data_IF_561151061658
#
_entry.id   IF_561151061658
#
_cell.length_a   1.000
_cell.length_b   1.000
_cell.length_c   1.000
_cell.angle_alpha   90.00
_cell.angle_beta   90.00
_cell.angle_gamma   90.00
#
_symmetry.space_group_name_H-M   'P 1'
#
loop_
_entity.id
_entity.type
_entity.pdbx_description
1 polymer ?
#
# COMPACT_ATOMS: atom_id res chain seq x y z
N UNK A 1 0.10 -2.64 -5.18
CA UNK A 1 1.45 -3.57 -5.76
C UNK A 1 0.93 -2.87 -7.51
N UNK A 2 2.50 -3.42 -7.51
CA UNK A 2 2.68 -2.99 -9.28
C UNK A 2 2.10 -3.92 -10.44
N UNK A 3 1.29 -3.22 -11.11
CA UNK A 3 0.50 -4.05 -12.34
C UNK A 3 1.31 -4.00 -13.97
N UNK A 4 1.02 -4.61 -14.66
CA UNK A 4 1.48 -4.24 -15.97
C UNK A 4 0.92 -3.37 -16.77
N UNK A 5 0.61 -2.05 -16.34
CA UNK A 5 -0.06 -0.82 -16.60
C UNK A 5 -0.20 0.17 -17.32
N UNK A 6 -0.58 0.46 -19.09
CA UNK A 6 0.02 1.83 -19.83
C UNK A 6 0.70 3.04 -18.94
N UNK A 7 -0.57 3.25 -17.78
CA UNK A 7 -0.48 4.86 -17.54
C UNK A 7 -1.75 4.55 -16.56
N UNK A 8 -1.77 6.25 -15.47
CA UNK A 8 -2.79 6.55 -14.88
C UNK A 8 -2.86 8.25 -15.81
N UNK A 9 -4.09 8.01 -16.08
CA UNK A 9 -4.71 9.20 -16.70
C UNK A 9 -5.94 10.02 -15.91
N UNK A 10 -6.26 9.43 -14.99
CA UNK A 10 -7.16 9.95 -14.08
C UNK A 10 -6.92 11.27 -13.55
N UNK A 11 -7.49 12.37 -13.66
CA UNK A 11 -7.55 14.29 -12.94
C UNK A 11 -8.69 14.61 -12.25
N UNK A 12 -8.56 14.53 -11.13
CA UNK A 12 -10.10 14.93 -10.77
C UNK A 12 -10.02 16.32 -11.25
N UNK A 13 -8.92 17.15 -11.76
CA UNK A 13 -9.32 18.79 -12.28
C UNK A 13 -10.23 18.97 -12.94
N UNK A 14 -10.32 17.61 -14.03
CA UNK A 14 -10.63 17.15 -15.27
C UNK A 14 -12.61 17.32 -15.16
N UNK A 15 -12.80 17.01 -14.01
CA UNK A 15 -14.45 16.66 -13.64
C UNK A 15 -15.01 15.70 -14.78
N UNK A 16 -14.25 14.94 -15.19
CA UNK A 16 -14.79 13.84 -15.84
C UNK A 16 -15.78 13.02 -14.60
N UNK A 17 -16.80 12.69 -15.86
CA UNK A 17 -17.95 11.69 -14.91
C UNK A 17 -18.13 10.48 -15.57
N UNK A 18 -17.64 10.40 -16.49
CA UNK A 18 -17.03 8.86 -17.29
C UNK A 18 -16.55 8.80 -18.19
N UNK A 19 -16.22 7.75 -18.53
CA UNK A 19 -15.41 7.51 -19.97
C UNK A 19 -16.39 6.84 -21.16
N UNK A 20 -16.55 7.34 -22.41
CA UNK A 20 -17.59 6.45 -23.66
C UNK A 20 -16.35 5.97 -24.82
N UNK A 21 -16.53 4.66 -24.52
CA UNK A 21 -15.86 4.56 -25.88
C UNK A 21 -16.61 4.52 -27.09
N UNK A 22 -15.54 4.68 -28.17
CA UNK A 22 -16.07 5.46 -29.76
C UNK A 22 -16.10 3.83 -30.52
N UNK A 23 -17.24 3.94 -32.13
CA UNK A 23 -17.04 2.93 -32.07
C UNK A 23 -15.97 2.57 -33.43
N UNK A 24 -15.48 1.72 -33.54
CA UNK A 24 -13.86 1.66 -34.39
C UNK A 24 -12.69 1.96 -33.94
N UNK A 25 -12.99 2.32 -32.47
CA UNK A 25 -11.39 2.58 -32.45
C UNK A 25 -10.87 1.71 -31.03
N UNK A 26 -10.02 1.40 -30.98
CA UNK A 26 -9.03 0.51 -30.04
C UNK A 26 -9.27 0.64 -28.52
N UNK A 27 -9.76 -0.09 -27.62
CA UNK A 27 -9.82 -0.52 -26.11
C UNK A 27 -8.47 -0.41 -25.39
N UNK A 28 -7.77 0.57 -24.79
CA UNK A 28 -7.08 1.12 -23.60
C UNK A 28 -7.18 0.71 -22.67
N UNK A 29 -6.14 0.30 -21.34
CA UNK A 29 -6.06 -0.59 -20.64
C UNK A 29 -6.25 0.89 -19.72
N UNK A 30 -5.57 1.60 -19.84
CA UNK A 30 -5.77 3.17 -19.61
C UNK A 30 -7.05 4.12 -19.58
N UNK A 31 -8.03 3.78 -20.84
CA UNK A 31 -9.47 4.18 -20.26
C UNK A 31 -10.39 3.54 -19.63
N UNK A 32 -10.03 2.03 -19.29
CA UNK A 32 -10.63 1.37 -18.69
C UNK A 32 -10.61 1.58 -17.02
N UNK A 33 -9.06 1.97 -16.37
CA UNK A 33 -9.05 2.46 -15.02
C UNK A 33 -9.24 3.23 -14.97
N UNK A 34 -9.04 4.60 -15.99
CA UNK A 34 -9.67 6.45 -15.54
C UNK A 34 -11.32 5.93 -15.62
N UNK A 35 -12.46 4.96 -16.06
CA UNK A 35 -13.56 4.55 -15.51
C UNK A 35 -13.89 4.61 -14.31
N UNK A 36 -13.23 2.98 -13.79
CA UNK A 36 -12.54 3.07 -12.57
C UNK A 36 -12.47 3.82 -11.35
N UNK A 37 -11.38 4.72 -11.72
CA UNK A 37 -10.62 5.99 -11.06
C UNK A 37 -11.58 7.09 -10.74
N UNK A 38 -12.71 7.05 -12.05
CA UNK A 38 -13.31 8.17 -11.99
C UNK A 38 -14.94 7.92 -11.03
N UNK A 39 -15.03 6.42 -11.36
CA UNK A 39 -16.08 6.08 -10.25
C UNK A 39 -16.17 6.06 -8.86
N UNK A 40 -14.88 5.50 -8.40
CA UNK A 40 -14.62 5.27 -7.19
C UNK A 40 -14.20 6.52 -6.33
N UNK A 41 -13.37 7.58 -7.25
CA UNK A 41 -13.57 9.37 -6.75
C UNK A 41 -14.71 9.77 -6.35
N UNK A 42 -15.58 9.39 -7.33
CA UNK A 42 -17.17 10.07 -6.86
C UNK A 42 -17.93 9.23 -5.75
N UNK A 43 -17.91 8.44 -5.75
CA UNK A 43 -18.37 7.36 -4.75
C UNK A 43 -17.84 7.32 -3.70
N UNK A 44 -16.02 7.33 -3.38
CA UNK A 44 -15.83 8.00 -1.74
C UNK A 44 -15.46 9.51 -1.65
N UNK A 45 -15.91 10.03 -2.51
CA UNK A 45 -16.20 11.55 -2.61
C UNK A 45 -17.86 11.69 -1.51
N UNK A 46 -18.51 10.74 -2.46
CA UNK A 46 -19.89 11.04 -1.75
C UNK A 46 -20.18 10.45 -0.52
N UNK A 47 -19.63 9.19 -0.45
CA UNK A 47 -19.79 8.54 1.18
C UNK A 47 -19.29 9.39 2.23
N UNK A 48 -18.09 9.81 1.90
CA UNK A 48 -17.19 10.74 2.97
C UNK A 48 -18.56 12.00 3.17
N UNK A 49 -18.65 12.85 2.09
CA UNK A 49 -20.05 13.98 2.14
C UNK A 49 -20.80 13.41 3.01
N UNK A 50 -21.51 12.00 3.16
CA UNK A 50 -22.82 11.58 3.62
C UNK A 50 -22.51 10.74 4.96
N UNK A 51 -21.58 9.82 5.24
CA UNK A 51 -21.05 9.29 6.36
C UNK A 51 -20.08 10.62 7.42
N UNK A 52 -19.18 10.91 6.96
CA UNK A 52 -18.00 11.63 7.36
C UNK A 52 -16.28 10.52 7.00
N UNK A 53 -15.55 11.00 7.88
CA UNK A 53 -14.52 10.46 7.57
C UNK A 53 -14.50 9.27 7.83
N UNK A 54 -14.95 8.76 9.05
CA UNK A 54 -15.24 7.42 9.43
C UNK A 54 -16.79 7.34 9.80
N UNK A 55 -17.26 6.06 10.05
CA UNK A 55 -18.17 5.81 10.58
C UNK A 55 -18.71 4.35 10.63
N UNK A 56 -20.01 3.82 11.68
CA UNK A 56 -20.61 2.47 11.48
C UNK A 56 -21.89 2.78 11.21
N UNK A 57 -23.09 2.40 10.94
CA UNK A 57 -24.51 2.45 10.25
C UNK A 57 -25.07 2.17 12.34
N UNK A 58 -26.19 2.84 12.77
CA UNK A 58 -26.60 2.97 14.36
C UNK A 58 -27.07 1.38 14.11
N UNK A 59 -27.07 1.15 14.95
CA UNK A 59 -27.49 -0.51 15.94
C UNK A 59 -26.61 -1.26 15.09
N UNK A 60 -25.70 -0.97 14.65
CA UNK A 60 -24.86 -2.04 13.93
C UNK A 60 -23.27 -2.05 15.11
N UNK A 61 -23.13 -3.55 14.81
CA UNK A 61 -21.87 -4.24 15.31
C UNK A 61 -20.37 -4.00 14.94
N UNK A 62 -20.55 -3.91 13.52
CA UNK A 62 -19.31 -3.67 12.66
C UNK A 62 -18.02 -3.14 13.34
N UNK A 63 -17.06 -3.77 13.49
CA UNK A 63 -15.91 -3.23 14.04
C UNK A 63 -15.77 -2.93 15.28
N UNK A 64 -16.81 -3.57 16.46
CA UNK A 64 -17.28 -3.03 17.77
C UNK A 64 -16.01 -3.89 18.15
N UNK A 65 -15.22 -3.50 19.09
CA UNK A 65 -14.29 -4.05 20.17
C UNK A 65 -14.65 -4.96 21.30
N UNK A 66 -14.72 -6.09 21.37
CA UNK A 66 -15.28 -7.06 22.10
C UNK A 66 -14.07 -7.82 23.25
N UNK A 67 -14.31 -7.66 24.67
CA UNK A 67 -13.64 -7.59 25.77
C UNK A 67 -13.88 -9.20 25.94
N UNK A 68 -12.60 -9.71 25.85
CA UNK A 68 -12.35 -11.09 25.92
C UNK A 68 -11.81 -11.79 27.23
N UNK A 69 -11.22 -10.44 27.99
CA UNK A 69 -10.28 -10.56 29.21
C UNK A 69 -9.17 -10.50 29.25
N UNK A 70 -8.15 -11.27 28.66
CA UNK A 70 -6.80 -11.24 28.24
C UNK A 70 -6.52 -10.92 26.35
N UNK A 71 -7.73 -10.76 25.76
CA UNK A 71 -7.40 -10.57 24.70
C UNK A 71 -8.78 -9.92 24.52
N UNK A 72 -8.92 -9.12 23.06
CA UNK A 72 -10.33 -8.84 22.47
C UNK A 72 -10.28 -9.40 21.03
N UNK A 73 -11.70 -9.71 20.44
CA UNK A 73 -12.18 -9.65 19.05
C UNK A 73 -13.02 -8.62 18.51
N UNK A 74 -12.62 -9.02 17.37
CA UNK A 74 -13.15 -7.60 15.96
C UNK A 74 -14.33 -8.27 15.79
N UNK A 75 -15.77 -7.50 15.95
CA UNK A 75 -17.32 -7.81 15.46
C UNK A 75 -17.35 -7.59 14.18
N UNK A 76 -18.36 -8.54 13.39
CA UNK A 76 -18.51 -8.71 12.46
C UNK A 76 -19.48 -7.41 11.76
N UNK A 77 -19.74 -7.29 10.65
CA UNK A 77 -20.03 -5.92 9.81
C UNK A 77 -19.50 -5.17 9.06
N UNK A 78 -19.79 -3.91 8.18
CA UNK A 78 -19.18 -3.14 8.07
C UNK A 78 -18.82 -1.90 8.45
N UNK A 79 -17.92 -1.35 8.39
CA UNK A 79 -16.97 0.14 8.93
C UNK A 79 -16.91 1.38 7.35
N UNK A 80 -17.36 2.03 7.48
CA UNK A 80 -16.76 3.16 6.53
C UNK A 80 -15.88 3.44 6.88
N UNK A 81 -14.73 3.81 6.43
CA UNK A 81 -13.29 4.97 6.38
C UNK A 81 -12.83 5.49 5.37
N UNK A 82 -12.67 6.82 5.07
CA UNK A 82 -12.05 7.55 3.46
C UNK A 82 -12.79 7.44 2.84
N UNK A 83 -14.26 7.16 2.54
CA UNK A 83 -15.16 6.56 1.60
C UNK A 83 -15.09 5.17 0.85
N UNK A 84 -13.92 4.40 2.27
CA UNK A 84 -13.98 3.11 1.35
C UNK A 84 -14.63 2.16 2.37
N UNK A 85 -15.62 1.42 2.06
CA UNK A 85 -16.08 0.36 2.81
C UNK A 85 -15.22 -1.28 3.37
N UNK A 86 -15.02 -1.05 4.61
CA UNK A 86 -14.54 -2.06 5.25
C UNK A 86 -15.78 -3.30 5.56
N UNK A 87 -15.49 -4.59 5.29
CA UNK A 87 -16.26 -5.90 5.91
C UNK A 87 -15.63 -6.62 6.41
N UNK A 88 -16.22 -7.19 7.49
CA UNK A 88 -15.79 -8.43 8.24
C UNK A 88 -16.77 -9.36 8.67
N UNK A 89 -17.04 -11.03 8.03
CA UNK A 89 -18.37 -11.13 8.00
C UNK A 89 -18.45 -12.25 10.02
N UNK A 90 -17.52 -12.36 9.69
CA UNK A 90 -16.93 -13.55 11.44
C UNK A 90 -16.77 -12.64 12.56
N UNK A 91 -16.99 -12.62 13.25
CA UNK A 91 -15.97 -12.23 14.81
C UNK A 91 -14.30 -12.97 14.46
N UNK A 92 -13.30 -12.01 14.52
CA UNK A 92 -12.29 -12.54 14.57
C UNK A 92 -11.72 -11.86 15.98
N UNK A 93 -10.30 -12.65 16.33
CA UNK A 93 -9.62 -12.23 17.73
C UNK A 93 -8.58 -11.40 17.01
N UNK A 94 -7.90 -10.40 17.67
CA UNK A 94 -6.80 -9.71 17.25
C UNK A 94 -5.85 -10.15 16.73
N UNK A 95 -5.37 -11.49 17.10
CA UNK A 95 -4.69 -12.26 17.10
C UNK A 95 -4.42 -12.87 15.36
N UNK A 96 -5.99 -12.79 15.04
CA UNK A 96 -5.83 -13.80 13.78
C UNK A 96 -6.70 -12.74 12.64
N UNK A 97 -6.61 -11.49 12.53
CA UNK A 97 -6.81 -10.39 11.71
C UNK A 97 -6.71 -10.82 9.81
N UNK A 98 -7.65 -11.19 9.10
CA UNK A 98 -7.34 -11.39 7.92
C UNK A 98 -6.06 -10.97 7.08
N UNK A 99 -6.22 -9.87 7.11
CA UNK A 99 -5.18 -8.58 6.69
C UNK A 99 -3.97 -7.99 7.69
N UNK A 100 -3.73 -8.36 8.69
CA UNK A 100 -2.63 -8.07 9.73
C UNK A 100 -1.89 -9.48 10.32
N UNK A 101 -0.97 -10.33 9.54
CA UNK A 101 -0.14 -10.82 9.87
C UNK A 101 0.55 -10.68 11.12
N UNK A 102 0.88 -11.35 12.30
CA UNK A 102 1.62 -11.09 13.89
C UNK A 102 1.53 -9.54 13.95
N UNK A 103 -0.02 -9.46 14.89
CA UNK A 103 0.19 -7.73 15.33
C UNK A 103 0.69 -7.52 16.52
N UNK A 104 1.13 -6.37 16.54
CA UNK A 104 2.24 -6.18 17.45
C UNK A 104 1.43 -6.83 19.32
N UNK A 105 2.35 -6.59 20.33
CA UNK A 105 1.57 -6.97 21.75
C UNK A 105 1.09 -7.81 21.57
N UNK A 106 1.19 -8.98 21.21
CA UNK A 106 0.99 -10.32 21.67
C UNK A 106 2.33 -11.02 22.05
N UNK A 107 1.93 -12.01 23.09
CA UNK A 107 2.84 -12.82 23.54
C UNK A 107 3.18 -13.98 22.54
N UNK A 108 4.62 -13.72 22.65
CA UNK A 108 5.69 -15.10 21.48
C UNK A 108 4.70 -16.06 22.22
N UNK A 109 3.98 -16.90 21.18
CA UNK A 109 3.92 -18.50 21.67
C UNK A 109 5.50 -19.08 21.66
N UNK A 110 5.97 -19.45 23.13
CA UNK A 110 7.28 -19.95 22.98
C UNK A 110 7.20 -21.09 22.33
N UNK A 111 7.50 -21.27 20.87
CA UNK A 111 8.09 -21.79 20.25
C UNK A 111 9.47 -22.28 20.51
N UNK A 112 9.90 -23.27 21.08
CA UNK A 112 11.07 -23.89 21.90
C UNK A 112 10.51 -24.60 23.06
N UNK A 113 10.28 -24.24 24.28
CA UNK A 113 10.20 -24.86 25.18
C UNK A 113 9.36 -26.02 25.57
N UNK A 114 10.17 -26.75 26.13
CA UNK A 114 9.36 -27.85 26.65
C UNK A 114 7.97 -28.15 27.16
N UNK A 115 6.90 -28.31 27.02
CA UNK A 115 5.05 -28.58 27.05
C UNK A 115 5.23 -28.54 28.61
N UNK A 116 5.18 -27.49 29.49
CA UNK A 116 4.36 -27.48 30.31
C UNK A 116 3.38 -28.14 30.83
N UNK A 117 2.59 -28.40 29.66
CA UNK A 117 1.05 -28.67 29.98
C UNK A 117 1.22 -30.30 29.19
N UNK A 118 0.20 -31.32 29.73
CA UNK A 118 0.26 -32.57 29.18
C UNK A 118 0.02 -32.76 27.55
N UNK A 119 0.73 -33.56 26.94
CA UNK A 119 0.87 -33.50 25.24
C UNK A 119 -0.59 -33.62 24.39
N UNK A 120 -1.62 -33.49 25.14
CA UNK A 120 -2.46 -33.02 24.36
C UNK A 120 -3.47 -31.77 24.70
N UNK A 121 -2.96 -31.10 25.29
CA UNK A 121 -3.77 -29.41 25.65
C UNK A 121 -3.10 -28.75 24.10
N UNK A 122 -4.72 -28.22 23.54
CA UNK A 122 -4.20 -27.32 22.10
C UNK A 122 -3.28 -26.16 22.70
N UNK A 123 -2.15 -25.48 21.76
CA UNK A 123 -1.34 -24.54 21.98
C UNK A 123 -2.13 -23.61 22.90
N UNK A 124 -1.63 -23.02 24.24
CA UNK A 124 -2.10 -21.66 24.46
C UNK A 124 -2.52 -20.72 23.64
N UNK A 125 -3.87 -19.75 23.40
CA UNK A 125 -4.01 -19.14 22.52
C UNK A 125 -3.25 -17.88 23.00
N UNK A 126 -2.70 -17.25 22.07
CA UNK A 126 -1.52 -15.85 21.93
C UNK A 126 -2.59 -14.72 22.57
N UNK A 127 -1.96 -14.41 23.95
CA UNK A 127 -2.46 -13.29 24.97
C UNK A 127 -1.71 -12.34 25.04
N UNK A 128 -2.83 -11.23 24.86
CA UNK A 128 -2.00 -9.48 25.12
C UNK A 128 -0.87 -9.31 25.88
N UNK A 129 0.14 -8.82 25.39
CA UNK A 129 1.40 -8.56 26.12
C UNK A 129 1.78 -6.71 26.42
N UNK A 130 0.74 -6.04 27.30
CA UNK A 130 0.57 -4.91 27.52
C UNK A 130 0.78 -4.22 28.48
N UNK A 131 1.75 -3.33 28.63
CA UNK A 131 2.02 -2.69 29.60
C UNK A 131 0.68 -1.66 30.43
N UNK A 132 0.51 -2.01 31.98
CA UNK A 132 -0.29 -0.83 31.94
C UNK A 132 -0.25 0.45 31.52
N UNK A 133 -1.67 0.87 31.51
CA UNK A 133 -2.01 2.05 30.83
C UNK A 133 -3.20 1.91 30.02
N UNK A 134 -3.46 2.95 29.16
CA UNK A 134 -4.45 3.33 28.22
C UNK A 134 -4.01 3.14 26.65
N UNK A 135 -4.80 2.37 26.20
CA UNK A 135 -4.93 2.22 24.50
C UNK A 135 -5.81 2.71 23.39
N UNK A 136 -5.51 3.06 22.50
CA UNK A 136 -5.89 3.79 21.37
C UNK A 136 -5.84 2.22 20.53
N UNK A 137 -7.38 1.38 20.61
CA UNK A 137 -7.77 0.80 19.23
C UNK A 137 -8.24 1.28 18.22
N UNK A 138 -7.31 1.44 16.55
CA UNK A 138 -7.59 2.17 15.43
C UNK A 138 -7.56 1.24 14.64
N UNK A 139 -8.26 1.85 13.68
CA UNK A 139 -8.51 0.98 12.22
C UNK A 139 -7.76 1.54 11.38
N UNK A 140 -7.30 1.27 10.70
CA UNK A 140 -6.36 1.53 9.14
C UNK A 140 -6.98 0.85 8.39
N UNK A 141 -6.97 1.43 7.17
CA UNK A 141 -7.91 1.05 6.00
C UNK A 141 -6.75 1.55 4.66
N UNK A 142 -6.69 0.79 3.96
CA UNK A 142 -5.91 1.21 1.98
C UNK A 142 -6.45 0.17 0.91
N UNK A 143 -6.50 0.70 -0.28
CA UNK A 143 -6.12 -0.43 -0.99
C UNK A 143 -5.10 -0.62 -1.73
N UNK A 144 -4.89 -1.76 -1.92
CA UNK A 144 -3.86 -2.89 -2.65
C UNK A 144 -4.53 -3.64 -3.95
N UNK A 145 -3.46 -3.53 -4.53
CA UNK A 145 -3.21 -4.64 -5.86
C UNK A 145 -2.94 -6.13 -5.80
N UNK A 146 -3.94 -6.48 -6.42
CA UNK A 146 -3.57 -8.09 -6.30
C UNK A 146 -3.40 -8.76 -7.32
N UNK A 147 -2.29 -9.25 -7.95
CA UNK A 147 -1.92 -10.20 -9.13
C UNK A 147 -2.91 -11.36 -9.29
N UNK A 148 -2.63 -11.94 -10.58
CA UNK A 148 -2.34 -13.69 -10.76
C UNK A 148 -1.54 -14.18 -9.37
N UNK A 149 -0.53 -13.91 -9.16
CA UNK A 149 0.61 -14.34 -8.53
C UNK A 149 0.24 -14.39 -6.98
N UNK A 150 -0.44 -13.33 -6.54
CA UNK A 150 -1.10 -13.21 -5.03
C UNK A 150 -2.30 -14.23 -5.24
N UNK A 151 -3.29 -14.20 -6.11
CA UNK A 151 -4.94 -14.98 -6.48
C UNK A 151 -4.85 -15.96 -7.25
N UNK A 152 -5.00 -17.30 -7.67
CA UNK A 152 -4.41 -17.90 -8.78
C UNK A 152 -5.80 -17.74 -9.78
N UNK A 153 -6.97 -17.69 -9.21
CA UNK A 153 -8.23 -17.51 -9.40
C UNK A 153 -8.42 -16.33 -10.16
N UNK A 154 -7.69 -15.46 -10.33
CA UNK A 154 -7.58 -14.29 -11.25
C UNK A 154 -7.24 -14.71 -12.77
N UNK A 155 -6.48 -15.74 -13.16
CA UNK A 155 -6.61 -15.92 -14.27
C UNK A 155 -7.12 -16.72 -14.99
N UNK A 156 -7.64 -16.59 -16.27
CA UNK A 156 -8.43 -16.84 -16.99
C UNK A 156 -8.17 -18.22 -17.43
N UNK A 157 -8.98 -19.02 -17.07
CA UNK A 157 -8.89 -20.31 -17.28
C UNK A 157 -9.02 -21.30 -18.73
N UNK A 158 -10.02 -19.94 -19.77
CA UNK A 158 -10.22 -20.32 -20.68
C UNK A 158 -9.19 -19.80 -21.59
N UNK A 159 -8.92 -19.09 -21.34
CA UNK A 159 -7.39 -18.77 -22.23
C UNK A 159 -6.01 -19.54 -21.67
N UNK A 160 -6.12 -20.36 -20.99
CA UNK A 160 -4.89 -21.43 -20.94
C UNK A 160 -4.41 -20.85 -19.58
N UNK A 161 -5.22 -19.89 -18.99
CA UNK A 161 -4.02 -19.35 -17.43
C UNK A 161 -3.85 -17.90 -17.57
N UNK A 162 -4.22 -17.49 -18.65
CA UNK A 162 -3.32 -16.28 -18.76
C UNK A 162 -3.97 -15.12 -17.83
N UNK A 163 -2.72 -14.33 -17.37
CA UNK A 163 -2.87 -12.85 -16.54
C UNK A 163 -3.31 -11.69 -17.61
N UNK A 164 -4.62 -11.76 -17.46
CA UNK A 164 -5.37 -10.39 -18.05
C UNK A 164 -5.82 -8.91 -17.44
N UNK A 165 -5.55 -9.26 -16.30
CA UNK A 165 -6.45 -8.28 -15.44
C UNK A 165 -5.66 -8.56 -13.52
N UNK A 166 -5.60 -7.36 -12.77
CA UNK A 166 -5.54 -7.67 -11.55
C UNK A 166 -6.64 -6.97 -10.70
N UNK A 167 -6.54 -7.10 -9.40
CA UNK A 167 -7.62 -6.72 -8.39
C UNK A 167 -7.51 -5.77 -7.45
N UNK A 168 -8.26 -4.75 -7.28
CA UNK A 168 -8.31 -3.59 -5.85
C UNK A 168 -9.01 -4.34 -5.14
N UNK A 169 -8.33 -4.63 -3.78
CA UNK A 169 -8.70 -5.00 -2.71
C UNK A 169 -8.73 -4.04 -1.14
N UNK A 170 -9.99 -3.37 -0.96
CA UNK A 170 -9.63 -3.10 0.39
C UNK A 170 -9.22 -3.99 1.60
N UNK A 171 -8.22 -3.29 1.91
CA UNK A 171 -7.39 -4.27 3.32
C UNK A 171 -7.48 -2.99 4.77
N UNK A 172 -7.60 -3.88 6.09
CA UNK A 172 -8.21 -3.09 7.01
C UNK A 172 -7.33 -4.19 8.00
N UNK A 173 -6.63 -3.00 9.05
CA UNK A 173 -6.05 -3.39 9.89
C UNK A 173 -6.45 -3.03 11.57
N UNK A 174 -6.82 -3.35 12.15
CA UNK A 174 -6.95 -3.23 13.92
C UNK A 174 -5.30 -3.17 15.01
N UNK A 175 -5.32 -2.08 14.80
CA UNK A 175 -3.88 -2.48 15.94
C UNK A 175 -4.57 -0.93 16.80
N UNK A 176 -2.97 -1.23 17.99
CA UNK A 176 -3.21 -0.66 18.96
C UNK A 176 -2.06 0.55 19.53
N UNK A 177 -2.49 1.80 19.62
CA UNK A 177 -1.81 2.93 20.25
C UNK A 177 -1.84 3.33 21.46
N UNK A 178 -0.46 3.17 22.12
CA UNK A 178 -0.11 3.35 23.77
C UNK A 178 -0.80 5.28 24.05
N UNK A 179 -1.57 5.30 24.52
CA UNK A 179 -1.99 6.71 25.07
C UNK A 179 -1.77 7.13 26.31
N UNK A 180 -2.20 9.14 26.50
CA UNK A 180 -2.06 9.39 27.56
C UNK A 180 -3.39 9.03 28.70
N UNK A 181 -3.20 8.68 29.83
CA UNK A 181 -4.04 8.28 30.68
C UNK A 181 -5.37 8.91 30.76
N UNK A 182 -5.39 10.15 30.68
CA UNK A 182 -6.67 11.17 30.44
C UNK A 182 -7.36 11.17 29.17
N UNK A 183 -7.33 10.24 27.89
CA UNK A 183 -7.45 10.26 26.88
C UNK A 183 -8.74 9.92 26.60
N UNK A 184 -9.43 10.88 25.52
CA UNK A 184 -11.25 10.37 25.38
C UNK A 184 -11.37 10.47 23.90
N UNK A 185 -12.43 9.34 23.50
CA UNK A 185 -13.12 9.29 22.05
C UNK A 185 -12.71 10.36 21.81
N UNK A 186 -13.35 11.50 22.45
CA UNK A 186 -13.31 12.63 20.87
C UNK A 186 -11.99 13.56 21.41
N UNK A 187 -11.72 13.41 22.45
CA UNK A 187 -10.37 13.73 22.39
C UNK A 187 -8.87 14.08 21.14
N UNK A 188 -8.75 14.73 20.78
CA UNK A 188 -7.51 14.96 20.28
C UNK A 188 -6.17 14.79 21.03
N UNK A 189 -5.54 14.09 21.15
CA UNK A 189 -4.05 14.01 21.43
C UNK A 189 -3.00 14.32 20.28
N UNK A 190 -2.04 15.25 20.56
CA UNK A 190 -0.88 14.94 19.75
C UNK A 190 -0.20 13.62 19.28
N UNK A 191 0.22 12.64 19.58
CA UNK A 191 0.44 11.49 19.84
C UNK A 191 -0.81 10.83 18.51
N UNK A 192 -1.40 10.82 18.57
CA UNK A 192 -2.68 9.93 17.31
C UNK A 192 -2.89 11.26 16.72
N UNK A 193 -2.54 12.49 16.42
CA UNK A 193 -1.81 13.03 15.16
C UNK A 193 -1.04 12.75 14.55
N UNK A 194 0.05 12.57 15.37
CA UNK A 194 1.50 12.46 14.38
C UNK A 194 1.47 10.97 14.20
N UNK A 195 1.11 9.86 14.65
CA UNK A 195 0.72 8.90 13.73
C UNK A 195 -0.01 8.37 12.95
N UNK A 196 -0.74 9.61 12.57
CA UNK A 196 -0.99 9.42 11.28
C UNK A 196 -1.26 10.86 10.22
N UNK A 197 0.26 10.99 10.36
CA UNK A 197 0.82 12.07 9.93
C UNK A 197 1.26 11.55 8.57
N UNK A 198 0.95 11.92 7.06
CA UNK A 198 1.00 11.21 5.82
C UNK A 198 2.95 11.83 5.66
N UNK A 199 2.82 11.52 4.48
CA UNK A 199 4.26 11.88 4.06
C UNK A 199 4.35 12.99 3.07
N UNK A 200 5.13 13.76 3.68
CA UNK A 200 5.42 15.24 3.33
C UNK A 200 6.56 15.79 2.42
N UNK A 201 7.34 14.34 2.03
CA UNK A 201 8.33 14.08 0.89
C UNK A 201 7.76 14.42 -0.34
N UNK A 202 8.68 15.18 -1.29
CA UNK A 202 7.92 14.67 -2.80
C UNK A 202 9.24 14.77 -3.54
N UNK A 203 8.46 14.70 -4.90
CA UNK A 203 9.60 14.07 -6.02
C UNK A 203 8.85 15.31 -7.77
N UNK A 204 10.39 15.66 -8.01
CA UNK A 204 10.04 16.28 -9.31
C UNK A 204 10.67 15.02 -10.35
N UNK A 205 10.21 14.92 -11.61
CA UNK A 205 10.82 14.37 -12.34
C UNK A 205 10.48 15.25 -13.94
N UNK A 206 11.20 15.13 -14.68
CA UNK A 206 11.54 15.81 -16.02
C UNK A 206 12.88 15.00 -17.30
N UNK A 207 12.58 14.91 -18.27
CA UNK A 207 13.63 14.87 -19.18
C UNK A 207 14.69 16.03 -19.34
N UNK A 208 16.06 15.19 -19.53
CA UNK A 208 17.31 15.77 -19.61
C UNK A 208 16.69 16.71 -20.76
N UNK A 209 17.43 18.27 -20.77
CA UNK A 209 17.40 19.05 -21.52
C UNK A 209 18.48 18.49 -23.03
N UNK A 210 18.23 19.33 -23.66
CA UNK A 210 19.45 19.22 -24.75
C UNK A 210 20.50 20.21 -25.04
N UNK A 211 22.02 19.64 -24.84
CA UNK A 211 22.75 20.18 -24.48
C UNK A 211 22.93 21.05 -25.79
N UNK A 212 23.01 22.64 -25.53
CA UNK A 212 22.65 23.85 -26.34
C UNK A 212 24.38 24.56 -26.30
N UNK A 213 25.38 23.30 -26.25
CA UNK A 213 26.57 23.95 -26.30
C UNK A 213 26.63 24.40 -27.80
N UNK A 214 27.32 25.62 -28.16
CA UNK A 214 27.66 26.14 -29.64
C UNK A 214 29.19 25.79 -29.94
N UNK A 215 29.82 24.69 -29.13
CA UNK A 215 31.01 23.67 -29.42
C UNK A 215 30.72 22.65 -30.93
N UNK A 216 30.69 22.99 -32.05
CA UNK A 216 31.24 22.11 -32.93
C UNK A 216 31.85 20.74 -32.81
N UNK A 217 32.66 21.01 -31.76
CA UNK A 217 33.41 19.53 -31.34
C UNK A 217 32.39 18.37 -30.54
N UNK A 218 31.69 19.29 -29.59
CA UNK A 218 30.69 18.55 -28.65
C UNK A 218 30.01 17.62 -29.99
N UNK A 219 29.87 15.92 -29.29
CA UNK A 219 28.54 15.49 -29.21
C UNK A 219 27.06 15.92 -28.67
N UNK A 220 26.48 16.65 -29.40
CA UNK A 220 25.39 17.42 -28.66
C UNK A 220 24.56 15.84 -28.50
N UNK A 221 24.35 16.19 -26.83
CA UNK A 221 23.47 15.09 -26.54
C UNK A 221 21.82 15.34 -26.65
N UNK A 222 21.22 14.48 -27.54
CA UNK A 222 20.01 15.26 -28.03
C UNK A 222 19.10 15.05 -26.25
N UNK A 223 18.60 16.13 -25.93
CA UNK A 223 17.52 15.97 -25.06
C UNK A 223 16.43 14.95 -25.06
N UNK A 224 15.27 14.83 -23.91
CA UNK A 224 14.18 14.12 -24.00
C UNK A 224 14.51 12.61 -23.52
N UNK A 225 13.39 11.69 -23.87
CA UNK A 225 13.39 10.20 -23.63
C UNK A 225 13.85 10.08 -25.23
N UNK A 226 14.50 8.65 -24.70
CA UNK A 226 15.36 8.49 -25.56
C UNK A 226 14.95 6.71 -26.49
N UNK A 227 14.07 6.27 -25.15
CA UNK A 227 13.88 4.52 -25.97
C UNK A 227 13.11 4.66 -26.36
N UNK A 228 12.77 3.29 -27.33
CA UNK A 228 11.89 2.82 -28.52
C UNK A 228 10.56 2.25 -27.99
N UNK A 229 10.77 2.20 -26.83
CA UNK A 229 9.26 1.59 -26.28
C UNK A 229 8.62 2.58 -25.35
N UNK A 230 7.03 3.10 -25.13
CA UNK A 230 6.62 3.85 -23.80
C UNK A 230 6.71 3.29 -22.89
N UNK A 231 7.30 3.67 -21.44
CA UNK A 231 7.58 2.89 -20.54
C UNK A 231 6.87 3.78 -19.05
N UNK A 232 6.30 2.84 -18.08
CA UNK A 232 6.25 3.27 -17.00
C UNK A 232 6.83 3.40 -15.71
N UNK A 233 7.72 4.21 -15.65
CA UNK A 233 8.69 4.53 -14.67
C UNK A 233 8.01 4.58 -13.04
N UNK A 234 8.40 3.61 -11.80
CA UNK A 234 7.78 3.75 -10.61
C UNK A 234 9.22 3.66 -9.76
N UNK A 235 9.23 4.73 -9.09
CA UNK A 235 10.11 5.72 -8.01
C UNK A 235 9.18 5.06 -6.88
N UNK A 236 10.16 4.40 -5.83
CA UNK A 236 9.34 3.70 -4.64
C UNK A 236 10.68 4.06 -3.41
N UNK A 237 9.77 4.34 -2.47
CA UNK A 237 10.78 4.37 -1.04
C UNK A 237 10.90 3.12 -0.84
N UNK A 238 12.60 2.62 -0.41
CA UNK A 238 12.72 1.60 -0.21
C UNK A 238 12.54 1.54 1.72
N UNK A 239 13.21 2.50 2.15
CA UNK A 239 13.47 2.66 3.26
C UNK A 239 12.59 4.06 4.06
N UNK A 240 12.02 4.74 4.98
CA UNK A 240 11.48 5.71 5.29
C UNK A 240 13.08 6.27 5.74
N UNK A 241 12.28 8.18 5.70
CA UNK A 241 13.37 9.03 6.48
C UNK A 241 13.12 10.22 5.72
N UNK A 242 14.40 11.27 6.73
CA UNK A 242 14.01 12.04 5.34
C UNK A 242 15.00 12.04 4.51
N UNK A 243 15.36 13.48 3.64
CA UNK A 243 16.01 13.26 2.44
C UNK A 243 17.61 12.60 3.14
N UNK A 244 18.03 12.54 3.81
CA UNK A 244 19.50 12.63 3.90
C UNK A 244 19.52 11.26 4.19
N UNK A 245 18.24 10.29 5.02
CA UNK A 245 18.34 9.35 5.94
C UNK A 245 17.50 7.63 5.10
N UNK A 246 16.32 8.65 4.02
CA UNK A 246 15.65 7.56 3.47
C UNK A 246 16.24 7.17 1.92
N UNK A 247 16.43 6.17 1.09
CA UNK A 247 16.39 5.93 0.17
C UNK A 247 15.28 5.12 -0.91
N UNK A 248 15.23 5.07 -1.60
CA UNK A 248 14.45 4.77 -2.97
C UNK A 248 14.91 3.66 -4.28
N UNK A 249 14.10 2.85 -4.80
CA UNK A 249 14.62 1.58 -5.74
C UNK A 249 12.93 2.41 -6.65
N UNK A 250 14.30 2.24 -8.20
CA UNK A 250 13.32 2.35 -9.36
C UNK A 250 13.37 1.29 -10.45
N UNK A 251 11.79 1.20 -11.04
CA UNK A 251 11.51 0.18 -11.88
C UNK A 251 11.07 0.97 -13.49
N UNK A 252 11.43 0.66 -14.46
CA UNK A 252 11.09 0.65 -15.63
C UNK A 252 9.70 0.41 -15.96
N UNK A 253 9.02 -0.53 -15.62
CA UNK A 253 8.32 -1.25 -15.80
C UNK A 253 6.95 -1.40 -15.02
N UNK A 254 6.47 -0.17 -13.76
CA UNK A 254 6.01 -0.15 -12.93
C UNK A 254 6.59 -1.50 -11.84
N UNK A 255 7.76 -2.09 -11.92
CA UNK A 255 7.75 -3.24 -10.82
C UNK A 255 6.71 -4.01 -10.61
N UNK A 256 6.32 -4.59 -11.73
CA UNK A 256 5.22 -5.69 -12.61
C UNK A 256 5.98 -6.94 -12.59
N UNK A 257 7.29 -7.16 -12.89
CA UNK A 257 7.59 -8.08 -13.05
C UNK A 257 8.19 -8.93 -12.07
N UNK A 258 7.48 -9.92 -11.75
CA UNK A 258 7.65 -10.61 -10.96
C UNK A 258 7.57 -11.79 -10.79
N UNK A 259 8.02 -12.98 -10.35
CA UNK A 259 7.96 -14.36 -10.51
C UNK A 259 7.45 -15.12 -8.88
N UNK A 260 6.98 -15.69 -8.69
CA UNK A 260 6.95 -16.75 -7.45
C UNK A 260 8.21 -17.33 -7.29
N UNK A 261 8.65 -17.52 -5.90
CA UNK A 261 9.52 -18.50 -5.22
C UNK A 261 8.98 -19.61 -5.09
N UNK A 262 9.60 -20.81 -5.38
CA UNK A 262 9.24 -22.29 -5.11
C UNK A 262 10.06 -22.97 -4.51
N UNK A 263 11.63 -22.59 -4.09
CA UNK A 263 12.30 -23.03 -3.15
C UNK A 263 13.39 -21.96 -3.19
N UNK A 264 14.30 -22.07 -1.77
CA UNK A 264 15.45 -21.53 -1.62
C UNK A 264 16.63 -22.20 -1.22
N UNK A 265 17.58 -22.33 -1.86
CA UNK A 265 18.44 -22.82 -1.83
C UNK A 265 19.46 -22.26 -1.38
N UNK A 266 20.04 -22.11 -0.30
CA UNK A 266 21.18 -20.94 -0.31
C UNK A 266 20.59 -19.70 -0.67
N UNK A 267 21.47 -19.76 -1.92
CA UNK A 267 21.67 -18.10 -2.63
C UNK A 267 20.97 -18.15 -4.10
N UNK A 268 20.78 -19.69 -4.53
CA UNK A 268 20.36 -20.39 -5.79
C UNK A 268 18.54 -20.30 -5.28
N UNK A 269 17.63 -19.45 -6.29
CA UNK A 269 16.52 -19.21 -5.78
C UNK A 269 15.58 -19.82 -7.19
N UNK A 270 14.80 -20.81 -6.31
CA UNK A 270 14.11 -21.75 -7.88
C UNK A 270 12.94 -20.92 -8.02
N UNK A 271 12.61 -20.74 -8.84
CA UNK A 271 11.32 -19.69 -9.44
C UNK A 271 10.27 -20.61 -10.61
N UNK A 272 9.37 -19.91 -10.63
CA UNK A 272 8.27 -20.49 -11.57
C UNK A 272 8.53 -20.22 -12.77
N UNK A 273 9.27 -19.06 -13.41
CA UNK A 273 9.96 -18.61 -14.50
C UNK A 273 11.02 -17.66 -14.38
N UNK A 274 11.70 -17.47 -15.64
CA UNK A 274 12.61 -16.01 -14.94
C UNK A 274 12.51 -15.07 -16.19
N UNK A 275 11.43 -14.74 -16.40
CA UNK A 275 10.68 -14.05 -17.59
C UNK A 275 10.59 -14.24 -18.68
N UNK A 276 10.16 -13.39 -20.18
CA UNK A 276 10.20 -13.77 -20.94
C UNK A 276 11.50 -14.13 -21.87
N UNK A 277 12.30 -13.09 -21.52
CA UNK A 277 13.71 -13.66 -22.59
C UNK A 277 15.14 -12.57 -21.53
N UNK A 278 16.10 -12.44 -21.93
CA UNK A 278 17.18 -11.94 -21.43
C UNK A 278 16.86 -10.12 -20.93
N UNK A 279 15.93 -9.67 -21.79
CA UNK A 279 15.87 -8.25 -21.24
C UNK A 279 14.49 -7.68 -20.83
N UNK A 280 13.82 -8.40 -20.81
CA UNK A 280 11.80 -8.28 -19.97
C UNK A 280 11.97 -9.15 -18.84
N UNK A 281 12.49 -9.71 -18.95
CA UNK A 281 12.90 -10.88 -17.73
C UNK A 281 14.24 -10.71 -16.68
N UNK A 282 14.83 -11.30 -15.97
CA UNK A 282 15.42 -11.34 -14.65
C UNK A 282 17.22 -11.44 -15.63
N UNK A 283 17.93 -10.54 -14.95
CA UNK A 283 19.05 -10.44 -15.76
C UNK A 283 20.43 -10.21 -14.73
N UNK A 284 21.40 -10.64 -14.94
CA UNK A 284 22.55 -10.31 -14.39
C UNK A 284 22.99 -8.86 -14.18
N UNK A 285 23.01 -8.71 -12.55
CA UNK A 285 23.11 -7.14 -12.35
C UNK A 285 22.56 -6.70 -11.66
N UNK A 286 20.90 -6.54 -11.90
CA UNK A 286 20.02 -6.06 -11.34
C UNK A 286 19.44 -6.54 -10.23
N UNK A 287 18.58 -5.92 -9.47
CA UNK A 287 18.07 -6.26 -8.20
C UNK A 287 17.24 -6.36 -8.07
N UNK A 288 16.48 -7.65 -7.06
CA UNK A 288 15.68 -7.95 -6.92
C UNK A 288 15.12 -8.05 -5.45
N UNK A 289 13.65 -7.76 -5.19
CA UNK A 289 13.10 -7.65 -3.66
C UNK A 289 12.51 -8.91 -3.52
N UNK A 290 12.16 -9.84 -2.46
CA UNK A 290 11.90 -10.68 -1.67
C UNK A 290 10.59 -10.13 -1.26
N UNK A 291 8.89 -10.65 -1.42
CA UNK A 291 7.41 -9.78 -1.58
C UNK A 291 6.98 -11.14 -0.63
N UNK A 292 6.52 -11.15 0.61
CA UNK A 292 5.22 -11.76 0.73
C UNK A 292 4.39 -11.38 1.42
N UNK A 293 3.16 -11.98 2.07
CA UNK A 293 2.01 -11.39 2.65
C UNK A 293 1.90 -10.65 3.47
N UNK A 294 3.50 -10.47 4.51
CA UNK A 294 3.86 -10.01 5.72
C UNK A 294 4.25 -8.97 5.49
N UNK A 295 5.08 -8.75 4.60
CA UNK A 295 5.94 -7.02 4.15
C UNK A 295 4.59 -6.56 3.60
N UNK A 296 4.06 -6.95 2.45
CA UNK A 296 3.06 -6.19 1.66
C UNK A 296 1.92 -5.79 2.72
N UNK A 297 1.51 -6.54 3.46
CA UNK A 297 0.41 -6.02 4.89
C UNK A 297 1.10 -4.98 5.80
N UNK A 298 2.10 -5.42 5.98
CA UNK A 298 2.93 -4.14 7.45
C UNK A 298 3.57 -3.61 6.47
N UNK A 299 3.83 -2.94 5.44
CA UNK A 299 4.57 -2.25 4.50
C UNK A 299 5.89 -1.99 4.92
N UNK A 300 6.16 -3.00 5.37
CA UNK A 300 8.34 -3.47 5.53
C UNK A 300 8.49 -4.08 4.20
N UNK A 301 10.12 -4.25 4.27
CA UNK A 301 11.33 -4.41 3.11
C UNK A 301 12.09 -5.76 3.48
N UNK A 302 12.32 -6.70 2.87
CA UNK A 302 13.70 -7.05 2.79
C UNK A 302 14.52 -6.43 2.15
N UNK A 303 16.18 -6.67 2.60
CA UNK A 303 17.12 -5.93 2.11
C UNK A 303 17.35 -6.39 1.01
N UNK A 304 17.53 -5.75 -0.65
CA UNK A 304 17.23 -5.92 -2.26
C UNK A 304 18.88 -6.49 -1.63
N UNK A 305 18.42 -7.71 -2.93
CA UNK A 305 19.51 -8.73 -3.41
C UNK A 305 19.83 -8.78 -5.14
N UNK A 306 21.38 -8.69 -5.24
CA UNK A 306 21.83 -8.39 -6.22
C UNK A 306 21.95 -10.18 -7.22
N UNK A 307 21.44 -9.64 -8.34
CA UNK A 307 21.57 -11.24 -9.31
C UNK A 307 22.81 -10.98 -9.64
N UNK A 308 23.56 -12.38 -9.47
CA UNK A 308 24.53 -12.73 -9.74
C UNK A 308 24.48 -13.98 -11.58
N UNK A 309 23.26 -14.73 -11.51
CA UNK A 309 23.42 -15.32 -12.53
C UNK A 309 21.95 -16.04 -12.60
N UNK A 310 21.76 -16.16 -13.82
CA UNK A 310 20.03 -16.56 -14.38
C UNK A 310 20.31 -17.94 -15.21
N UNK A 311 19.49 -19.21 -14.71
CA UNK A 311 19.74 -20.37 -15.61
C UNK A 311 17.94 -20.06 -15.74
N UNK A 312 17.62 -20.34 -17.30
CA UNK A 312 15.99 -20.51 -17.78
C UNK A 312 15.56 -21.42 -18.24
N UNK A 313 16.49 -22.64 -18.22
CA UNK A 313 16.57 -24.02 -17.90
C UNK A 313 16.21 -24.56 -17.03
N UNK A 314 16.82 -24.08 -15.75
CA UNK A 314 16.55 -24.78 -14.26
C UNK A 314 15.38 -23.84 -13.72
N UNK A 315 14.70 -23.05 -14.13
CA UNK A 315 14.40 -21.93 -13.68
C UNK A 315 14.74 -21.49 -12.18
N UNK A 316 16.29 -21.07 -12.06
CA UNK A 316 17.35 -20.84 -11.17
C UNK A 316 17.82 -19.38 -11.52
N UNK A 317 17.37 -18.89 -10.62
CA UNK A 317 17.71 -17.01 -9.74
C UNK A 317 19.29 -17.26 -8.62
N UNK A 318 20.32 -16.89 -9.19
CA UNK A 318 21.25 -17.00 -8.31
C UNK A 318 21.76 -15.80 -8.02
N UNK A 319 21.55 -15.33 -6.58
CA UNK A 319 21.64 -13.89 -5.74
C UNK A 319 23.18 -13.57 -4.86
N UNK A 320 23.44 -12.51 -4.70
CA UNK A 320 24.95 -12.07 -4.11
C UNK A 320 24.62 -12.38 -2.58
N UNK A 321 22.98 -12.38 -1.79
CA UNK A 321 23.28 -12.13 -0.71
C UNK A 321 21.88 -12.20 -0.26
N UNK A 322 21.15 -12.28 0.65
CA UNK A 322 19.74 -12.89 1.24
C UNK A 322 19.59 -12.04 2.49
N UNK A 323 18.54 -11.41 2.63
CA UNK A 323 18.06 -10.98 3.93
C UNK A 323 18.01 -12.31 4.74
N UNK A 324 18.65 -12.17 6.13
CA UNK A 324 18.42 -13.41 6.99
C UNK A 324 17.08 -13.14 7.88
N UNK A 325 16.29 -12.72 6.84
CA UNK A 325 14.54 -12.44 7.72
C UNK A 325 13.92 -13.38 6.21
N UNK A 326 14.35 -13.21 5.29
CA UNK A 326 13.41 -14.00 4.35
C UNK A 326 13.46 -15.95 4.54
N UNK A 327 12.02 -16.17 4.59
CA UNK A 327 12.49 -17.53 4.86
C UNK A 327 11.26 -18.18 3.45
N UNK A 328 11.66 -19.22 3.21
CA UNK A 328 10.40 -19.40 2.12
C UNK A 328 8.79 -19.68 3.10
N UNK A 329 7.86 -19.14 1.99
CA UNK A 329 6.77 -19.36 2.72
C UNK A 329 6.22 -19.30 1.38
N UNK A 330 4.31 -20.05 1.24
CA UNK A 330 3.57 -20.01 0.29
C UNK A 330 3.11 -18.53 -0.21
N UNK A 331 3.35 -18.42 -1.17
CA UNK A 331 3.28 -17.08 -1.65
C UNK A 331 4.52 -16.13 -2.02
N UNK A 332 5.45 -16.70 -1.28
CA UNK A 332 6.98 -15.76 -1.93
C UNK A 332 6.91 -15.16 -3.16
N UNK A 333 7.41 -14.20 -3.28
CA UNK A 333 7.89 -13.69 -4.56
C UNK A 333 9.05 -13.19 -4.69
N UNK A 334 9.72 -13.10 -5.72
CA UNK A 334 10.65 -12.28 -6.09
C UNK A 334 10.50 -11.21 -7.29
N UNK A 335 11.11 -10.13 -6.79
CA UNK A 335 10.20 -8.54 -7.70
C UNK A 335 11.37 -7.74 -8.42
N UNK A 336 11.76 -7.14 -9.45
CA UNK A 336 12.70 -6.95 -10.19
C UNK A 336 12.72 -5.41 -10.26
N UNK A 337 14.09 -4.92 -9.60
CA UNK A 337 14.48 -3.69 -9.84
C UNK A 337 15.41 -3.13 -10.61
N UNK A 338 15.31 -2.09 -11.23
CA UNK A 338 16.54 -1.48 -12.48
C UNK A 338 17.40 -0.67 -11.66
N UNK A 339 17.68 -0.36 -10.41
CA UNK A 339 18.20 0.50 -9.36
C UNK A 339 19.45 -0.14 -10.17
N UNK A 340 20.74 1.33 -10.76
CA UNK A 340 21.79 0.85 -10.37
C UNK A 340 22.57 1.34 -9.35
N UNK A 341 22.58 1.38 -8.09
CA UNK A 341 23.14 1.59 -6.88
C UNK A 341 23.88 0.34 -6.66
N UNK A 342 24.94 0.46 -5.85
CA UNK A 342 25.66 -1.08 -5.31
C UNK A 342 25.17 -1.37 -3.59
N UNK A 343 24.20 -0.75 -3.15
CA UNK A 343 23.71 -0.50 -1.93
C UNK A 343 22.21 -1.48 -1.87
N UNK A 344 22.60 -2.41 -1.28
CA UNK A 344 21.38 -3.58 -1.05
C UNK A 344 20.01 -2.69 0.29
N UNK A 345 20.45 -1.13 0.65
CA UNK A 345 19.42 -0.32 1.03
C UNK A 345 18.48 0.54 0.17
N UNK A 346 19.02 0.40 -0.94
CA UNK A 346 18.48 1.32 -2.40
C UNK A 346 19.54 2.52 -2.48
N UNK A 347 19.06 3.03 -3.19
CA UNK A 347 19.59 4.45 -3.43
C UNK A 347 19.52 5.74 -2.68
N UNK A 348 19.90 6.70 -2.35
CA UNK A 348 20.39 7.34 -1.22
C UNK A 348 19.30 8.45 -2.11
N UNK A 349 18.43 9.37 -1.39
CA UNK A 349 17.82 10.80 -1.81
C UNK A 349 18.71 11.86 -2.00
N UNK A 350 18.58 12.01 -3.18
CA UNK A 350 19.54 13.62 -3.37
C UNK A 350 18.56 14.86 -3.83
N UNK A 351 19.38 16.07 -3.15
CA UNK A 351 18.14 17.47 -3.48
C UNK A 351 18.34 17.87 -5.25
N UNK A 352 19.35 17.55 -5.74
CA UNK A 352 19.78 17.69 -7.23
C UNK A 352 19.19 16.83 -8.35
N UNK A 353 19.08 17.06 -9.33
CA UNK A 353 18.75 16.22 -10.15
C UNK A 353 19.72 14.72 -10.27
N UNK A 354 18.54 13.43 -10.61
CA UNK A 354 19.78 12.24 -10.73
C UNK A 354 19.21 11.36 -11.88
N UNK A 355 19.86 10.91 -12.71
CA UNK A 355 19.39 10.46 -14.12
C UNK A 355 19.09 8.37 -13.27
N UNK A 356 17.79 8.44 -13.83
CA UNK A 356 17.44 6.97 -14.05
C UNK A 356 18.16 6.14 -14.85
N UNK A 357 17.77 6.41 -16.39
CA UNK A 357 18.36 5.68 -17.70
C UNK A 357 17.49 6.49 -18.59
N UNK A 358 17.60 6.74 -20.00
CA UNK A 358 17.29 6.41 -21.32
C UNK A 358 16.40 8.67 -21.07
N UNK A 359 17.24 9.59 -20.60
CA UNK A 359 17.41 10.70 -20.41
C UNK A 359 15.82 11.04 -19.57
N UNK A 360 15.29 10.37 -18.57
CA UNK A 360 14.60 10.38 -17.55
C UNK A 360 15.40 10.99 -16.34
N UNK A 361 15.15 11.77 -15.48
CA UNK A 361 15.59 12.82 -14.23
C UNK A 361 14.12 12.42 -13.52
N UNK A 362 14.93 12.45 -11.91
CA UNK A 362 14.13 13.03 -10.59
C UNK A 362 15.25 13.57 -10.09
N UNK A 363 14.24 14.21 -8.54
CA UNK A 363 14.61 15.08 -7.46
C UNK A 363 13.77 14.94 -6.51
N UNK A 364 14.40 14.53 -5.23
CA UNK A 364 13.39 14.96 -4.11
C UNK A 364 13.60 15.84 -3.27
N UNK A 365 12.56 16.47 -3.12
CA UNK A 365 12.59 17.85 -1.93
C UNK A 365 12.73 17.07 -0.02
N UNK A 366 12.97 18.61 0.48
CA UNK A 366 12.91 18.05 2.04
C UNK A 366 11.24 17.91 2.12
N UNK A 367 11.33 17.32 3.55
CA UNK A 367 10.53 16.38 3.62
C UNK A 367 10.35 14.98 4.51
N UNK A 368 9.53 14.39 4.88
CA UNK A 368 9.22 13.27 5.03
C UNK A 368 8.89 11.89 4.26
N UNK A 369 9.33 10.74 4.45
CA UNK A 369 9.78 9.62 3.49
C UNK A 369 8.95 8.60 4.25
N UNK A 370 7.74 8.13 3.95
CA UNK A 370 7.78 6.64 4.36
C UNK A 370 8.12 5.21 3.05
N UNK A 371 8.43 4.02 3.93
CA UNK A 371 8.14 3.27 2.97
C UNK A 371 7.31 2.46 2.18
N UNK A 372 7.25 2.45 0.91
CA UNK A 372 6.17 1.82 0.27
C UNK A 372 5.63 3.42 -0.77
N UNK A 373 5.97 4.43 -0.31
CA UNK A 373 5.81 5.30 -0.85
C UNK A 373 6.16 5.83 -2.63
N UNK A 374 5.33 6.08 -3.55
CA UNK A 374 5.63 5.41 -4.82
C UNK A 374 5.30 6.99 -5.37
N UNK A 375 5.78 7.07 -6.92
CA UNK A 375 5.14 8.15 -7.80
C UNK A 375 5.22 7.05 -9.29
N UNK A 376 4.68 7.67 -10.23
CA UNK A 376 4.84 6.91 -11.74
C UNK A 376 4.86 8.31 -12.71
N UNK A 377 5.79 7.47 -13.31
CA UNK A 377 6.49 8.76 -14.64
C UNK A 377 6.41 7.71 -15.55
N UNK A 378 5.36 7.98 -16.48
CA UNK A 378 5.00 7.73 -17.91
C UNK A 378 5.93 8.18 -18.80
N UNK A 379 6.72 7.29 -19.69
CA UNK A 379 7.99 7.71 -20.62
C UNK A 379 7.19 7.87 -21.91
N UNK A 380 7.21 8.60 -22.90
CA UNK A 380 6.54 8.84 -24.42
C UNK A 380 7.59 8.58 -25.57
N UNK A 381 7.84 7.79 -26.42
CA UNK A 381 8.78 7.65 -27.52
C UNK A 381 8.09 8.62 -28.62
N UNK A 382 6.79 8.66 -28.83
CA UNK A 382 6.47 9.68 -30.10
C UNK A 382 6.61 10.93 -29.23
N UNK A 383 6.83 11.40 -28.25
CA UNK A 383 6.65 13.14 -27.63
C UNK A 383 8.33 13.45 -27.18
N UNK A 384 9.22 12.21 -26.79
CA UNK A 384 10.37 11.92 -26.17
C UNK A 384 10.29 12.81 -25.23
N UNK A 385 8.79 11.96 -24.37
CA UNK A 385 8.96 13.67 -23.46
C UNK A 385 8.15 12.37 -22.33
N UNK A 386 8.15 12.98 -20.93
CA UNK A 386 7.31 12.33 -19.72
C UNK A 386 6.15 12.97 -19.41
N UNK A 387 4.76 12.26 -19.45
CA UNK A 387 3.96 12.89 -18.77
C UNK A 387 3.81 12.80 -17.28
N UNK A 388 4.37 14.18 -17.02
CA UNK A 388 4.42 14.81 -15.43
C UNK A 388 3.76 16.26 -15.16
N UNK A 389 2.88 15.84 -13.91
CA UNK A 389 2.16 16.78 -13.70
C UNK A 389 2.62 18.74 -13.44
N UNK A 390 3.95 18.62 -13.51
CA UNK A 390 5.32 19.86 -13.67
C UNK A 390 5.45 20.33 -11.73
N UNK A 391 6.70 20.58 -11.73
CA UNK A 391 7.09 20.76 -10.13
C UNK A 391 6.63 19.68 -9.13
N UNK A 392 6.79 19.75 -7.92
CA UNK A 392 6.80 18.76 -6.80
C UNK A 392 5.38 18.05 -6.52
N UNK A 393 5.28 17.05 -6.31
CA UNK A 393 4.21 16.35 -6.16
C UNK A 393 4.58 15.22 -5.36
N UNK A 394 3.37 15.29 -4.31
CA UNK A 394 3.23 14.04 -3.14
C UNK A 394 3.25 12.71 -3.59
N UNK A 395 3.23 11.80 -2.73
CA UNK A 395 3.39 10.63 -3.20
C UNK A 395 2.12 9.97 -4.25
N UNK A 396 1.94 9.00 -4.53
CA UNK A 396 0.44 8.62 -5.30
C UNK A 396 -0.32 7.60 -4.32
N UNK A 397 0.81 6.85 -3.17
CA UNK A 397 0.08 6.02 -2.64
C UNK A 397 1.65 5.31 -1.78
N UNK A 398 0.72 4.39 -0.63
CA UNK A 398 -0.47 3.88 -0.71
C UNK A 398 -1.07 5.18 0.51
N UNK A 399 -2.25 5.41 -0.02
CA UNK A 399 -2.97 6.02 0.60
C UNK A 399 -3.48 5.75 2.29
N UNK A 400 -3.42 5.78 3.38
CA UNK A 400 -4.21 5.47 4.56
C UNK A 400 -4.95 6.29 5.18
N UNK A 401 -6.29 5.70 5.65
CA UNK A 401 -7.00 6.28 6.71
C UNK A 401 -6.92 5.70 8.08
N UNK A 402 -7.58 6.34 9.08
CA UNK A 402 -7.78 6.22 10.23
C UNK A 402 -8.65 6.34 10.87
N UNK A 403 -9.11 5.29 11.96
CA UNK A 403 -9.93 6.17 12.85
C UNK A 403 -10.01 5.31 14.15
N UNK A 404 -10.36 6.16 15.10
CA UNK A 404 -10.67 5.01 16.36
C UNK A 404 -11.67 4.27 16.53
N UNK A 405 -11.14 3.22 17.06
CA UNK A 405 -12.53 1.68 17.61
C UNK A 405 -12.98 1.69 18.54
N UNK A 406 -11.63 2.21 19.69
CA UNK A 406 -12.13 2.19 21.29
C UNK A 406 -10.96 2.80 21.59
N UNK A 407 -10.96 2.75 23.09
CA UNK A 407 -10.21 3.03 24.00
C UNK A 407 -10.37 2.24 25.28
N UNK A 408 -9.11 1.24 25.60
CA UNK A 408 -9.01 0.70 26.33
C UNK A 408 -8.38 0.93 27.75
N UNK A 409 -8.37 0.54 28.44
CA UNK A 409 -7.75 0.18 30.10
C UNK A 409 -7.30 -0.77 30.18
N UNK A 410 -5.82 -1.54 30.32
CA UNK A 410 -5.07 -2.21 30.93
C UNK A 410 -4.37 -2.15 32.49
N UNK A 411 -4.65 -3.05 32.84
CA UNK A 411 -4.40 -3.11 34.53
C UNK A 411 -3.19 -4.49 34.77
N UNK A 412 -2.36 -5.02 34.87
CA UNK A 412 -1.79 -6.06 35.27
C UNK A 412 -1.84 -7.63 34.41
N UNK A 413 -1.98 -6.34 33.12
CA UNK A 413 -2.17 -7.61 31.76
C UNK A 413 -3.28 -8.19 31.11
N UNK A 414 -4.33 -7.15 31.94
CA UNK A 414 -5.97 -7.52 31.46
C UNK A 414 -6.33 -6.52 31.27
N UNK A 415 -7.87 -5.74 30.43
CA UNK A 415 -8.46 -5.56 29.97
C UNK A 415 -9.17 -5.09 30.95
N UNK A 416 -9.43 -3.95 31.27
CA UNK A 416 -9.92 -3.35 32.69
C UNK A 416 -11.58 -3.11 32.25
N UNK A 417 -11.34 -1.88 31.25
CA UNK A 417 -12.66 -1.67 30.57
C UNK A 417 -12.22 -1.48 29.21
N UNK A 418 -13.68 -1.21 28.22
CA UNK A 418 -13.60 -0.94 26.83
C UNK A 418 -14.43 0.70 26.84
N UNK A 419 -14.01 1.52 25.94
CA UNK A 419 -14.60 2.95 25.77
C UNK A 419 -15.01 2.46 24.14
N UNK A 420 -16.15 2.07 23.69
CA UNK A 420 -16.77 2.64 22.46
C UNK A 420 -16.55 3.91 21.70
N UNK A 421 -15.28 3.84 20.72
CA UNK A 421 -15.49 5.50 19.76
C UNK A 421 -15.56 5.24 18.45
N UNK A 422 -16.24 4.63 18.03
CA UNK A 422 -16.93 4.55 16.53
C UNK A 422 -18.05 5.20 16.34
N UNK A 423 -17.81 6.16 15.52
CA UNK A 423 -19.03 7.44 15.06
C UNK A 423 -20.33 6.44 14.20
N UNK A 424 -21.25 6.79 14.68
CA UNK A 424 -22.57 6.23 14.16
C UNK A 424 -23.07 7.41 13.62
N UNK A 425 -23.86 6.54 12.70
CA UNK A 425 -24.84 7.43 11.76
C UNK A 425 -26.22 6.91 11.69
N UNK A 426 -27.07 7.52 11.44
CA UNK A 426 -28.60 6.77 11.17
C UNK A 426 -28.74 6.29 9.97
N UNK A 427 -29.52 5.33 9.67
CA UNK A 427 -30.18 5.83 8.66
C UNK A 427 -31.30 6.82 7.64
N UNK A 428 -31.68 6.90 6.49
CA UNK A 428 -32.20 8.04 6.00
C UNK A 428 -33.87 7.76 6.75
N UNK A 429 -34.02 6.32 7.17
CA UNK A 429 -35.30 6.18 7.89
C UNK A 429 -35.46 5.96 9.46
N UNK A 430 -34.25 6.12 10.11
CA UNK A 430 -34.14 6.22 11.22
C UNK A 430 -34.61 7.90 11.54
N UNK A 431 -33.80 8.86 10.59
CA UNK A 431 -33.64 10.15 10.85
C UNK A 431 -35.26 10.59 11.56
N UNK A 432 -36.88 10.34 11.07
CA UNK A 432 -37.65 10.82 11.60
C UNK A 432 -37.82 10.18 13.21
N UNK A 433 -37.09 9.34 13.78
CA UNK A 433 -36.73 9.02 14.94
C UNK A 433 -36.12 10.50 15.79
N UNK A 434 -35.70 11.06 14.90
CA UNK A 434 -34.42 12.18 15.70
C UNK A 434 -36.04 13.67 15.72
N UNK A 435 -36.74 13.68 14.89
CA UNK A 435 -37.86 14.68 14.94
C UNK A 435 -38.46 15.12 15.91
N UNK A 436 -38.47 13.72 16.74
CA UNK A 436 -39.89 13.93 18.07
C UNK A 436 -39.07 14.45 19.46
N UNK A 437 -37.78 14.79 19.56
CA UNK A 437 -37.00 15.36 20.57
C UNK A 437 -36.10 16.72 19.90
N UNK A 438 -37.31 17.58 20.05
CA UNK A 438 -36.75 19.50 20.24
C UNK A 438 -35.70 19.45 18.80
N UNK A 439 -37.33 20.14 17.63
CA UNK A 439 -36.74 20.78 16.61
C UNK A 439 -36.86 21.83 16.50
N UNK A 440 -35.18 22.11 16.22
CA UNK A 440 -35.09 23.49 15.98
C UNK A 440 -35.79 23.99 14.89
N UNK A 441 -36.84 24.94 14.60
CA UNK A 441 -37.73 25.09 13.62
C UNK A 441 -36.47 26.14 13.23
N UNK A 442 -36.44 26.01 11.60
CA UNK A 442 -35.40 26.77 10.99
C UNK A 442 -36.82 28.00 10.11
N UNK A 443 -36.66 29.32 10.41
CA UNK A 443 -37.67 30.26 9.47
C UNK A 443 -36.74 30.46 8.80
N UNK A 444 -37.36 30.14 7.24
CA UNK A 444 -36.90 30.75 6.00
C UNK A 444 -37.54 31.81 5.94
N UNK A 445 -36.84 33.04 6.19
CA UNK A 445 -37.53 34.70 5.66
C UNK A 445 -37.81 34.42 3.82
N UNK A 446 -38.87 34.96 3.40
CA UNK A 446 -38.47 35.15 2.50
C UNK A 446 -37.99 36.10 2.00
N UNK A 447 -37.21 36.19 0.75
CA UNK A 447 -36.35 37.17 0.36
C UNK A 447 -37.20 38.08 -0.53
N UNK A 448 -37.24 39.11 -0.20
CA UNK A 448 -37.99 40.62 -0.86
C UNK A 448 -37.33 40.71 -2.15
#
# INVERSE_FOLDING_TARGET
MPSDITRLIFDKKKHYSGVRMQQGRVLLDSDWNAQHDIYHHRLATQTTDVIGKCGVPRNSDGFRIIDNGDMFSIAPGRFYIGGMMCELYEQVPYSDQPYYPDPPFLSASEIGSPPSSPPNSPPDAPTLNLDDGRYIVYLKAWIRERTSLDDAQIQEVALGGADTTSRLQTVWQAGLLKSESNLTCAATSQLWESFKTESTGKLNARTVESDTSEDPCSLQQSGGYRRLENQLYRIQIHKGGGLNSATYKWSRDNASIETKVTEIDNLTIHVDNTGKDDVLGFTVGQWVEFVDEKTSLNQTTYELSKISGVNPAKSEIVIESIDPKVSFSEGLKMRRWDSVSDDKDGEALHSGWESLEDGVEVKFNAGTYKSGDYWLVPARTNTAEIEWPGGDVLPFGPGFSYCKLAILDVAQNQITAVQDCRPQFPSLTDLNDLESGNCCTYHVKPGK
#
